data_IF_934600796424
#
_entry.id   IF_934600796424
#
_cell.length_a   1.000
_cell.length_b   1.000
_cell.length_c   1.000
_cell.angle_alpha   90.00
_cell.angle_beta   90.00
_cell.angle_gamma   90.00
#
_symmetry.space_group_name_H-M   'P 1'
#
loop_
_entity.id
_entity.type
_entity.pdbx_description
1 polymer ?
#
# COMPACT_ATOMS: atom_id res chain seq x y z
N UNK A 1 -18.62 6.27 -34.99
CA UNK A 1 -17.36 5.66 -34.41
C UNK A 1 -17.29 5.90 -32.77
N UNK A 2 -16.84 4.89 -32.35
CA UNK A 2 -16.84 4.49 -30.61
C UNK A 2 -17.75 5.47 -29.74
N UNK A 3 -18.43 5.05 -28.99
CA UNK A 3 -18.63 3.45 -28.30
C UNK A 3 -17.66 4.45 -26.74
N UNK A 4 -18.16 4.86 -25.52
CA UNK A 4 -19.03 3.73 -24.98
C UNK A 4 -20.23 3.67 -23.51
N UNK A 5 -20.96 3.03 -23.53
CA UNK A 5 -22.06 3.31 -22.97
C UNK A 5 -22.00 3.25 -21.51
N UNK A 6 -22.48 3.72 -20.71
CA UNK A 6 -22.74 3.55 -19.00
C UNK A 6 -23.77 2.20 -18.86
N UNK A 7 -23.17 1.42 -18.26
CA UNK A 7 -23.44 0.36 -17.70
C UNK A 7 -24.04 0.47 -15.88
N UNK A 8 -24.73 0.94 -15.76
CA UNK A 8 -24.84 0.39 -14.06
C UNK A 8 -25.49 -0.68 -13.82
N UNK A 9 -24.86 -1.43 -13.04
CA UNK A 9 -26.05 -3.32 -13.30
C UNK A 9 -25.84 -3.03 -11.59
N UNK A 10 -26.98 -2.86 -11.29
CA UNK A 10 -28.14 -3.00 -9.95
C UNK A 10 -28.78 -4.28 -9.93
N UNK A 11 -28.62 -5.22 -9.37
CA UNK A 11 -29.71 -6.20 -9.41
C UNK A 11 -28.29 -7.09 -8.16
N UNK A 12 -29.28 -6.93 -7.10
CA UNK A 12 -30.68 -7.70 -6.36
C UNK A 12 -31.22 -8.93 -6.15
N UNK A 13 -31.13 -9.52 -5.62
CA UNK A 13 -31.90 -11.21 -4.57
C UNK A 13 -31.67 -12.46 -5.73
N UNK A 14 -31.76 -13.14 -4.73
CA UNK A 14 -32.30 -14.44 -4.86
C UNK A 14 -31.51 -15.49 -5.71
N UNK A 15 -31.37 -16.96 -5.51
CA UNK A 15 -31.42 -17.73 -5.74
C UNK A 15 -32.96 -18.10 -6.66
N UNK A 16 -32.52 -19.46 -7.51
CA UNK A 16 -32.39 -20.47 -7.35
C UNK A 16 -31.62 -21.75 -7.84
N UNK A 17 -30.99 -22.65 -7.89
CA UNK A 17 -30.30 -23.84 -7.95
C UNK A 17 -30.79 -24.42 -9.24
N UNK A 18 -29.28 -24.44 -10.45
CA UNK A 18 -30.01 -25.05 -11.76
C UNK A 18 -28.78 -26.15 -11.54
N UNK A 19 -28.89 -27.16 -10.74
CA UNK A 19 -28.15 -28.75 -11.00
C UNK A 19 -28.00 -28.87 -12.49
N UNK A 20 -27.09 -29.24 -13.74
CA UNK A 20 -26.77 -29.19 -14.49
C UNK A 20 -26.24 -30.40 -14.04
N UNK A 21 -26.44 -31.59 -14.25
CA UNK A 21 -25.75 -33.24 -14.43
C UNK A 21 -25.17 -32.95 -15.88
N UNK A 22 -24.24 -32.87 -16.29
CA UNK A 22 -23.83 -32.87 -17.67
C UNK A 22 -22.06 -33.64 -17.40
N UNK A 23 -22.49 -34.80 -17.64
CA UNK A 23 -21.38 -35.42 -18.06
C UNK A 23 -19.71 -34.73 -18.65
N UNK A 24 -18.93 -34.45 -17.75
CA UNK A 24 -17.49 -34.17 -18.21
C UNK A 24 -16.77 -34.82 -18.04
N UNK A 25 -16.05 -34.90 -19.37
CA UNK A 25 -14.70 -35.94 -19.54
C UNK A 25 -13.76 -35.53 -18.58
N UNK A 26 -13.01 -36.58 -17.91
CA UNK A 26 -12.29 -36.02 -17.04
C UNK A 26 -11.66 -34.72 -16.91
N UNK A 27 -11.49 -33.55 -16.16
CA UNK A 27 -10.45 -32.72 -16.52
C UNK A 27 -9.56 -33.51 -15.80
N UNK A 28 -8.02 -32.90 -16.57
CA UNK A 28 -6.77 -33.21 -16.13
C UNK A 28 -7.00 -32.36 -14.97
N UNK A 29 -6.35 -32.56 -13.42
CA UNK A 29 -6.47 -31.50 -12.89
C UNK A 29 -6.01 -30.43 -13.29
N UNK A 30 -6.44 -29.07 -13.08
CA UNK A 30 -6.03 -27.39 -13.13
C UNK A 30 -4.59 -27.81 -12.63
N UNK A 31 -3.23 -27.82 -13.54
CA UNK A 31 -1.98 -27.54 -13.50
C UNK A 31 -2.23 -26.01 -12.38
N UNK A 32 -1.70 -26.41 -11.08
CA UNK A 32 -1.79 -25.54 -10.19
C UNK A 32 -0.80 -24.22 -10.56
N UNK A 33 -1.63 -23.28 -11.29
CA UNK A 33 -1.37 -21.75 -11.42
C UNK A 33 -0.18 -21.58 -10.15
N UNK A 34 0.87 -20.77 -10.47
CA UNK A 34 1.40 -20.41 -9.32
C UNK A 34 0.99 -19.14 -9.19
N UNK A 35 0.54 -19.83 -7.89
CA UNK A 35 0.05 -18.52 -6.44
C UNK A 35 0.89 -17.86 -6.81
N UNK A 36 1.05 -16.24 -7.45
CA UNK A 36 2.01 -15.12 -7.33
C UNK A 36 2.02 -15.20 -5.60
N UNK A 37 3.24 -15.73 -5.59
CA UNK A 37 4.04 -15.47 -4.07
C UNK A 37 4.52 -14.39 -3.96
N UNK A 38 3.45 -13.51 -3.89
CA UNK A 38 4.17 -11.81 -3.50
C UNK A 38 4.18 -12.15 -2.26
N UNK A 39 5.41 -12.76 -1.27
CA UNK A 39 5.93 -11.96 -0.26
C UNK A 39 6.48 -10.81 -1.46
N UNK A 40 5.78 -9.77 -1.01
CA UNK A 40 5.81 -8.48 -0.96
C UNK A 40 6.71 -8.27 0.71
N UNK A 41 8.01 -8.15 0.71
CA UNK A 41 8.77 -8.01 1.54
C UNK A 41 8.50 -6.70 1.78
N UNK A 42 7.34 -6.64 3.13
CA UNK A 42 7.29 -4.86 3.50
C UNK A 42 8.06 -4.41 3.38
N UNK A 43 8.50 -3.00 2.88
CA UNK A 43 8.96 -2.09 2.95
C UNK A 43 9.77 -2.04 4.22
N UNK A 44 11.00 -1.78 4.72
CA UNK A 44 11.20 -1.72 5.77
C UNK A 44 11.06 -0.33 6.58
N UNK A 45 10.53 -0.03 7.75
CA UNK A 45 10.11 0.78 8.62
C UNK A 45 11.73 2.60 8.19
N UNK A 46 12.52 1.97 8.11
CA UNK A 46 13.10 2.90 7.12
C UNK A 46 13.18 3.86 5.83
N UNK A 47 12.50 2.73 4.73
CA UNK A 47 12.16 3.24 3.66
C UNK A 47 10.73 3.91 3.34
N UNK A 48 9.75 3.82 4.51
CA UNK A 48 8.61 4.04 4.68
C UNK A 48 8.61 5.61 5.61
N UNK A 49 9.91 5.56 6.52
CA UNK A 49 10.31 6.92 6.85
C UNK A 49 10.81 8.37 5.70
N UNK A 50 11.60 7.67 5.09
CA UNK A 50 11.87 8.35 3.57
C UNK A 50 11.28 8.58 3.07
N UNK A 51 9.62 7.89 2.29
CA UNK A 51 8.46 8.08 1.49
C UNK A 51 8.01 9.12 2.51
N UNK A 52 7.24 8.78 3.82
CA UNK A 52 6.88 9.70 4.28
C UNK A 52 6.89 11.38 4.27
N UNK A 53 8.65 11.36 4.92
CA UNK A 53 9.12 12.43 4.84
C UNK A 53 9.66 12.89 3.58
N UNK A 54 9.60 12.47 2.57
CA UNK A 54 9.93 12.33 1.37
C UNK A 54 11.49 13.15 0.79
N UNK A 55 12.17 12.10 1.89
CA UNK A 55 14.01 12.13 2.28
C UNK A 55 14.64 11.38 0.84
N UNK A 56 15.52 11.51 0.24
CA UNK A 56 16.62 11.17 -0.64
C UNK A 56 16.98 9.28 -0.04
N UNK A 57 16.79 8.14 -0.92
CA UNK A 57 17.32 7.03 0.05
C UNK A 57 18.71 6.88 0.58
N UNK A 58 18.32 6.34 1.80
CA UNK A 58 19.67 5.70 2.62
C UNK A 58 19.35 6.84 3.68
N UNK A 59 18.38 8.18 4.01
CA UNK A 59 18.29 9.02 5.04
C UNK A 59 17.53 8.50 6.33
N UNK A 60 16.98 7.49 5.99
CA UNK A 60 15.73 6.58 7.26
C UNK A 60 16.75 6.55 7.87
N UNK A 61 18.01 5.71 8.01
CA UNK A 61 19.24 5.92 9.03
C UNK A 61 19.25 6.71 9.94
N UNK A 62 18.99 7.53 9.89
CA UNK A 62 19.53 8.79 10.69
C UNK A 62 18.13 8.83 11.90
N UNK A 63 17.08 8.15 11.57
CA UNK A 63 16.04 7.71 12.66
C UNK A 63 15.83 6.67 13.47
N UNK A 64 15.30 6.65 14.55
CA UNK A 64 15.32 5.66 14.87
C UNK A 64 14.09 5.01 14.92
N UNK A 65 13.77 3.42 15.29
CA UNK A 65 12.55 3.41 15.13
C UNK A 65 11.35 3.34 16.18
N UNK A 66 11.97 3.99 17.23
CA UNK A 66 10.91 5.36 18.32
C UNK A 66 10.67 6.10 17.71
N UNK A 67 11.65 6.80 16.73
CA UNK A 67 11.60 8.08 16.64
C UNK A 67 10.68 8.19 15.52
N UNK A 68 10.25 7.21 14.86
CA UNK A 68 9.88 6.75 13.62
C UNK A 68 7.73 6.52 13.92
N UNK A 69 7.69 6.00 14.89
CA UNK A 69 6.67 5.04 15.31
C UNK A 69 6.22 6.80 16.38
N UNK A 70 7.11 7.59 17.12
CA UNK A 70 6.21 8.88 17.56
C UNK A 70 5.71 9.83 16.19
N UNK A 71 6.85 10.16 15.38
CA UNK A 71 6.28 11.09 14.05
C UNK A 71 5.25 10.45 13.33
N UNK A 72 4.98 8.91 13.38
CA UNK A 72 3.70 8.70 12.62
C UNK A 72 2.59 8.97 13.74
N UNK A 73 2.72 8.76 14.74
CA UNK A 73 1.75 9.15 15.76
C UNK A 73 1.32 10.69 15.50
N UNK A 74 2.00 11.51 15.88
CA UNK A 74 2.03 12.83 15.31
C UNK A 74 1.42 13.35 13.72
N UNK A 75 1.87 12.41 12.85
CA UNK A 75 1.56 12.22 11.25
C UNK A 75 -0.43 12.10 11.46
N UNK A 76 -0.27 11.29 12.13
CA UNK A 76 -2.08 11.00 12.54
C UNK A 76 -2.85 12.19 13.04
N UNK A 77 -2.32 12.72 13.79
CA UNK A 77 -2.74 13.69 14.74
C UNK A 77 -3.07 15.28 14.07
N UNK A 78 -1.88 15.55 13.40
CA UNK A 78 -2.02 16.36 12.34
C UNK A 78 -3.28 17.01 11.55
N UNK A 79 -3.78 17.58 11.33
CA UNK A 79 -4.48 18.61 10.00
C UNK A 79 -3.50 18.34 8.66
N UNK A 80 -4.10 18.11 7.71
CA UNK A 80 -3.21 18.11 6.30
C UNK A 80 -2.80 19.47 5.93
N UNK A 81 -2.85 20.73 6.11
CA UNK A 81 -1.94 21.59 6.06
C UNK A 81 -0.49 21.70 6.84
N UNK A 82 -0.94 21.13 8.31
CA UNK A 82 -0.21 20.97 9.61
C UNK A 82 1.06 19.75 8.96
N UNK A 83 0.42 18.93 8.48
CA UNK A 83 1.40 17.58 7.97
C UNK A 83 2.41 18.36 7.34
N UNK A 84 2.04 18.80 6.33
CA UNK A 84 3.06 19.71 5.07
C UNK A 84 3.97 20.17 5.99
N UNK A 85 3.99 21.03 6.65
CA UNK A 85 4.88 21.71 7.83
C UNK A 85 6.03 20.99 8.57
N UNK A 86 5.53 20.14 9.37
CA UNK A 86 6.18 18.92 10.23
C UNK A 86 7.03 17.96 9.31
N UNK A 87 6.45 17.58 8.33
CA UNK A 87 7.24 16.77 7.39
C UNK A 87 8.31 17.86 6.81
N UNK A 88 8.61 18.87 6.77
CA UNK A 88 9.26 19.65 6.27
C UNK A 88 10.73 19.77 7.28
N UNK A 89 10.01 20.32 8.69
CA UNK A 89 10.61 20.55 9.38
C UNK A 89 11.36 19.46 10.14
N UNK A 90 11.05 18.03 10.28
CA UNK A 90 11.55 16.78 10.67
C UNK A 90 12.67 16.41 9.34
N UNK A 91 12.40 16.50 7.78
CA UNK A 91 13.21 16.61 7.12
C UNK A 91 13.98 17.78 7.58
N UNK A 92 14.26 18.48 7.66
CA UNK A 92 15.38 19.58 7.85
C UNK A 92 16.26 19.20 9.52
N UNK A 93 15.60 18.54 10.27
CA UNK A 93 16.04 18.11 11.45
C UNK A 93 17.34 16.89 11.02
N UNK A 94 17.18 15.85 10.29
CA UNK A 94 17.41 14.74 9.97
C UNK A 94 18.42 15.02 8.51
N UNK A 95 18.23 15.76 7.35
CA UNK A 95 19.51 16.29 6.52
C UNK A 95 20.50 17.24 7.70
N UNK A 96 20.19 17.90 8.68
CA UNK A 96 21.07 18.61 9.82
C UNK A 96 21.77 17.05 10.20
N UNK A 97 21.26 16.54 10.94
CA UNK A 97 21.69 15.56 11.57
C UNK A 97 22.94 14.78 10.10
N UNK A 98 22.03 14.86 9.32
CA UNK A 98 23.23 13.88 8.25
C UNK A 98 24.36 14.49 7.80
N UNK A 99 24.69 15.74 7.79
CA UNK A 99 25.66 16.70 7.67
C UNK A 99 26.70 16.81 8.92
N UNK A 100 26.09 16.57 9.98
CA UNK A 100 27.32 16.51 10.93
C UNK A 100 27.13 15.02 11.75
N UNK A 101 28.33 14.26 11.39
CA UNK A 101 28.60 12.74 11.61
C UNK A 101 29.03 12.88 12.61
#
# INVERSE_FOLDING_TARGET
>A
MNGWIAVSIAYLVGLPAIAIALSLPAQPPPETLPLPTVAQAEPRWQERAEQAFRMPRGHGRYLTEREWREHQRTLWTLSAPEVGVYRAAVRAQLVARAASP
#
